data_IF_537199744855
#
_entry.id   IF_537199744855
#
_cell.length_a   1.000
_cell.length_b   1.000
_cell.length_c   1.000
_cell.angle_alpha   90.00
_cell.angle_beta   90.00
_cell.angle_gamma   90.00
#
_symmetry.space_group_name_H-M   'P 1'
#
loop_
_entity.id
_entity.type
_entity.pdbx_description
1 polymer ?
#
# COMPACT_ATOMS: atom_id res chain seq x y z
N UNK A 1 1.74 -19.85 24.69
CA UNK A 1 0.99 -21.14 24.97
C UNK A 1 -0.69 -20.31 24.99
N UNK A 2 -1.08 -20.40 23.56
CA UNK A 2 -1.72 -21.62 23.04
C UNK A 2 -3.63 -21.31 23.16
N UNK A 3 -4.27 -21.38 22.68
CA UNK A 3 -5.76 -21.65 22.51
C UNK A 3 -6.81 -20.21 22.91
N UNK A 4 -6.95 -19.73 21.53
CA UNK A 4 -8.40 -19.20 20.93
C UNK A 4 -8.50 -18.96 19.60
N UNK A 5 -8.90 -20.17 18.96
CA UNK A 5 -8.70 -19.70 17.63
C UNK A 5 -9.66 -20.92 17.38
N UNK A 6 -11.14 -21.03 17.68
CA UNK A 6 -12.04 -22.11 17.06
C UNK A 6 -13.63 -21.38 17.78
N UNK A 7 -14.24 -21.07 16.33
CA UNK A 7 -15.80 -21.09 16.15
C UNK A 7 -16.00 -19.52 15.51
N UNK A 8 -16.77 -19.18 14.43
CA UNK A 8 -17.45 -20.17 13.59
C UNK A 8 -17.65 -19.62 12.40
N UNK A 9 -17.22 -20.72 10.99
CA UNK A 9 -17.17 -20.24 9.98
C UNK A 9 -17.48 -21.67 9.06
N UNK A 10 -18.69 -22.18 9.02
CA UNK A 10 -19.40 -23.20 8.27
C UNK A 10 -18.58 -23.41 6.90
N UNK A 11 -17.96 -24.43 6.74
CA UNK A 11 -16.91 -25.17 5.21
C UNK A 11 -17.58 -25.76 4.45
N UNK A 12 -18.54 -25.19 4.34
CA UNK A 12 -19.71 -25.86 3.53
C UNK A 12 -20.37 -25.68 1.94
N UNK A 13 -19.66 -24.32 1.43
CA UNK A 13 -21.06 -23.90 0.43
C UNK A 13 -19.94 -23.09 -0.44
N UNK A 14 -18.44 -23.26 -0.95
CA UNK A 14 -17.69 -23.16 -1.62
C UNK A 14 -17.50 -24.09 -2.47
N UNK A 15 -18.01 -25.52 -2.01
CA UNK A 15 -17.37 -26.59 -2.78
C UNK A 15 -18.32 -27.43 -3.22
N UNK A 16 -19.62 -26.75 -3.55
CA UNK A 16 -20.65 -28.06 -4.00
C UNK A 16 -20.94 -27.18 -5.62
N UNK A 17 -20.57 -25.71 -5.48
CA UNK A 17 -20.67 -24.87 -7.22
C UNK A 17 -19.65 -25.06 -8.38
N UNK A 18 -18.27 -25.69 -7.75
CA UNK A 18 -18.04 -26.37 -8.82
C UNK A 18 -17.49 -27.55 -9.02
N UNK A 19 -17.92 -28.67 -8.31
CA UNK A 19 -17.99 -29.98 -9.03
C UNK A 19 -19.53 -30.36 -9.13
N UNK A 20 -20.63 -29.61 -9.45
CA UNK A 20 -21.55 -29.62 -10.52
C UNK A 20 -21.39 -29.37 -12.08
N UNK A 21 -20.51 -28.92 -12.19
CA UNK A 21 -20.27 -28.29 -13.62
C UNK A 21 -18.73 -29.92 -14.48
N UNK A 22 -18.54 -30.41 -13.27
CA UNK A 22 -17.29 -31.30 -13.97
C UNK A 22 -18.24 -33.17 -14.46
N UNK A 23 -19.32 -33.04 -13.63
CA UNK A 23 -19.81 -34.16 -13.60
C UNK A 23 -21.30 -33.93 -14.63
N UNK A 24 -21.28 -33.18 -15.32
CA UNK A 24 -22.44 -33.24 -16.66
C UNK A 24 -21.54 -33.50 -18.35
N UNK A 25 -20.01 -33.24 -18.11
CA UNK A 25 -19.29 -33.55 -19.51
C UNK A 25 -18.86 -34.65 -19.40
N UNK A 26 -18.90 -35.96 -18.70
CA UNK A 26 -18.31 -36.75 -18.79
C UNK A 26 -19.05 -38.17 -19.44
N UNK A 27 -20.30 -37.63 -20.12
CA UNK A 27 -21.23 -38.64 -20.31
C UNK A 27 -21.59 -38.04 -22.28
N UNK A 28 -21.30 -37.56 -22.68
CA UNK A 28 -21.03 -37.08 -24.53
C UNK A 28 -19.66 -37.49 -24.63
N UNK A 29 -19.27 -38.76 -25.03
CA UNK A 29 -18.73 -39.68 -26.14
C UNK A 29 -18.96 -38.69 -27.12
N UNK A 30 -17.73 -37.95 -27.54
CA UNK A 30 -17.31 -37.66 -29.11
C UNK A 30 -15.73 -37.35 -29.00
N UNK A 31 -15.06 -37.95 -29.90
CA UNK A 31 -13.51 -37.72 -29.78
C UNK A 31 -13.14 -36.77 -30.62
N UNK A 32 -12.70 -35.88 -30.03
CA UNK A 32 -12.64 -34.40 -30.25
C UNK A 32 -11.78 -34.37 -31.74
N UNK A 33 -12.20 -34.27 -32.50
CA UNK A 33 -10.83 -34.20 -33.81
C UNK A 33 -9.95 -33.49 -33.41
N UNK A 34 -8.97 -33.90 -34.15
CA UNK A 34 -7.65 -32.90 -33.89
C UNK A 34 -7.53 -31.00 -33.85
N UNK A 35 -8.53 -30.57 -34.51
CA UNK A 35 -8.89 -29.26 -34.18
C UNK A 35 -9.75 -28.78 -32.46
N UNK A 36 -10.24 -29.78 -32.14
CA UNK A 36 -10.90 -29.37 -31.00
C UNK A 36 -9.77 -29.99 -29.96
N UNK A 37 -9.13 -30.82 -30.37
CA UNK A 37 -7.72 -30.58 -29.48
C UNK A 37 -7.09 -29.59 -29.28
N UNK A 38 -6.85 -29.22 -29.89
CA UNK A 38 -6.17 -27.73 -30.41
C UNK A 38 -6.64 -26.72 -29.54
N UNK A 39 -7.84 -26.77 -29.86
CA UNK A 39 -9.17 -25.61 -29.15
C UNK A 39 -8.83 -25.87 -27.22
N UNK A 40 -9.38 -27.01 -26.75
CA UNK A 40 -9.04 -27.17 -25.57
C UNK A 40 -8.08 -26.98 -24.69
N UNK A 41 -6.71 -27.46 -25.61
CA UNK A 41 -5.70 -27.20 -25.20
C UNK A 41 -5.49 -26.03 -24.93
N UNK A 42 -5.61 -25.14 -26.21
CA UNK A 42 -5.49 -23.41 -25.66
C UNK A 42 -6.09 -22.69 -24.95
N UNK A 43 -7.57 -23.37 -24.40
CA UNK A 43 -8.35 -23.06 -23.75
C UNK A 43 -7.88 -23.32 -22.42
N UNK A 44 -7.21 -24.48 -21.78
CA UNK A 44 -6.65 -24.76 -21.25
C UNK A 44 -5.25 -24.02 -20.61
N UNK A 45 -4.52 -23.77 -21.04
CA UNK A 45 -3.31 -22.81 -21.56
C UNK A 45 -3.93 -21.27 -20.88
N UNK A 46 -4.68 -20.94 -21.52
CA UNK A 46 -5.40 -19.52 -21.45
C UNK A 46 -6.14 -19.37 -19.91
N UNK A 47 -6.50 -20.48 -19.61
CA UNK A 47 -7.48 -20.30 -18.62
C UNK A 47 -6.35 -20.54 -17.26
N UNK A 48 -5.19 -21.25 -17.34
CA UNK A 48 -4.54 -21.65 -16.75
C UNK A 48 -3.12 -19.71 -16.11
N UNK A 49 -3.19 -19.43 -17.67
CA UNK A 49 -2.29 -18.13 -17.51
C UNK A 49 -3.11 -17.05 -17.06
N UNK A 50 -4.29 -16.80 -17.09
CA UNK A 50 -5.11 -15.87 -16.66
C UNK A 50 -5.28 -16.21 -14.99
N UNK A 51 -5.76 -17.86 -14.80
CA UNK A 51 -5.59 -17.58 -13.26
C UNK A 51 -4.67 -17.42 -12.49
N UNK A 52 -3.06 -17.54 -12.92
CA UNK A 52 -1.85 -17.49 -12.49
C UNK A 52 -1.54 -15.40 -12.22
N UNK A 53 -2.42 -14.74 -13.61
CA UNK A 53 -2.18 -13.47 -13.58
C UNK A 53 -3.06 -13.57 -12.53
N UNK A 54 -4.28 -13.79 -12.22
CA UNK A 54 -5.40 -13.37 -11.06
C UNK A 54 -4.82 -13.46 -9.82
N UNK A 55 -4.03 -14.66 -9.47
CA UNK A 55 -3.55 -14.93 -8.14
C UNK A 55 -2.69 -14.18 -8.01
N UNK A 56 -1.33 -13.81 -8.75
CA UNK A 56 -0.77 -12.81 -8.80
C UNK A 56 -1.37 -11.41 -8.33
N UNK A 57 -1.96 -11.10 -8.94
CA UNK A 57 -2.74 -9.80 -8.64
C UNK A 57 -3.56 -9.64 -7.42
N UNK A 58 -4.21 -10.58 -6.56
CA UNK A 58 -4.60 -10.71 -5.66
C UNK A 58 -3.67 -10.77 -4.38
N UNK A 59 -2.81 -11.85 -4.80
CA UNK A 59 -1.46 -11.66 -3.48
C UNK A 59 -0.86 -10.14 -3.59
N UNK A 60 -0.44 -9.58 -4.64
CA UNK A 60 0.25 -7.95 -4.59
C UNK A 60 -1.03 -7.37 -4.16
N UNK A 61 -2.23 -7.12 -4.32
CA UNK A 61 -3.16 -6.34 -3.78
C UNK A 61 -3.38 -6.68 -2.39
N UNK A 62 -3.44 -7.63 -1.91
CA UNK A 62 -3.58 -8.37 -0.39
C UNK A 62 -2.62 -7.76 0.41
N UNK A 63 -0.75 -8.12 -0.53
CA UNK A 63 0.15 -7.26 0.61
C UNK A 63 -0.16 -5.80 0.18
N UNK A 64 -0.72 -5.53 -0.42
CA UNK A 64 -0.81 -3.83 -1.21
C UNK A 64 -1.73 -3.30 0.44
N UNK A 65 -2.56 -3.86 0.34
CA UNK A 65 -3.69 -3.73 1.68
C UNK A 65 -3.42 -4.06 2.73
N UNK A 66 -2.46 -4.55 3.25
CA UNK A 66 -2.01 -5.14 4.40
C UNK A 66 -1.27 -3.91 4.61
N UNK A 67 0.02 -3.49 4.06
CA UNK A 67 0.99 -2.30 3.97
C UNK A 67 0.02 -0.96 4.21
N UNK A 68 -1.18 -0.75 3.64
CA UNK A 68 -1.80 -0.19 3.83
C UNK A 68 -3.08 0.20 4.76
N UNK A 69 -3.68 -0.78 5.43
CA UNK A 69 -3.75 -1.10 6.36
C UNK A 69 -3.08 -1.23 8.03
N UNK A 70 -1.87 -0.70 7.61
CA UNK A 70 -1.14 -0.23 9.26
C UNK A 70 -1.14 1.29 9.45
N UNK A 71 -1.81 1.26 10.94
CA UNK A 71 -2.22 2.02 11.51
C UNK A 71 -1.43 2.86 11.75
N UNK A 72 -1.81 4.73 11.13
CA UNK A 72 -0.52 5.68 11.35
C UNK A 72 -0.12 6.04 9.52
N UNK A 73 -0.43 4.93 8.64
CA UNK A 73 0.20 5.25 7.00
C UNK A 73 -0.99 6.48 6.92
N UNK A 74 -0.25 7.82 6.33
CA UNK A 74 -0.80 8.38 5.31
C UNK A 74 -0.40 8.53 3.95
N UNK A 75 -1.34 8.75 3.02
CA UNK A 75 -1.24 9.43 1.19
C UNK A 75 -0.03 10.65 1.61
N UNK A 76 1.04 10.66 0.47
CA UNK A 76 1.77 12.16 0.34
C UNK A 76 2.49 12.13 -0.62
N UNK A 77 3.56 13.51 -0.54
CA UNK A 77 4.86 13.29 -1.34
C UNK A 77 6.02 13.49 -0.49
N UNK A 78 6.96 13.23 -0.89
CA UNK A 78 8.34 13.32 -0.41
C UNK A 78 9.23 13.92 -1.38
N UNK A 79 10.01 14.96 -0.94
CA UNK A 79 11.31 15.59 -1.95
C UNK A 79 12.40 15.75 -0.91
N UNK A 80 13.46 15.63 -1.53
CA UNK A 80 14.85 15.42 -0.87
C UNK A 80 15.21 17.22 -1.19
N UNK A 81 15.16 18.32 -0.48
CA UNK A 81 16.05 19.45 -0.20
C UNK A 81 17.33 19.91 0.30
N UNK A 82 17.65 19.29 0.49
CA UNK A 82 19.36 19.31 1.15
C UNK A 82 19.73 17.98 1.51
N UNK A 83 21.23 17.47 1.07
CA UNK A 83 21.96 16.06 1.53
C UNK A 83 21.60 15.18 -0.19
N UNK A 84 21.93 13.64 -0.23
CA UNK A 84 21.63 12.97 -0.89
C UNK A 84 21.40 11.55 0.25
N UNK A 85 20.11 11.12 -0.08
CA UNK A 85 19.47 9.98 0.49
C UNK A 85 19.11 8.82 -0.95
N UNK A 86 19.60 8.05 -0.87
CA UNK A 86 19.59 6.95 -1.76
C UNK A 86 18.37 6.28 -2.38
N UNK A 87 17.93 6.80 -3.33
CA UNK A 87 16.74 6.29 -3.27
C UNK A 87 15.16 7.68 -3.26
N UNK A 88 15.64 8.46 -3.03
CA UNK A 88 14.93 9.59 -2.70
C UNK A 88 15.34 10.66 -3.56
N UNK A 89 14.56 11.71 -4.13
CA UNK A 89 14.81 12.40 -5.18
C UNK A 89 14.15 13.73 -4.75
N UNK A 90 14.97 14.56 -5.29
CA UNK A 90 14.92 16.16 -5.42
C UNK A 90 13.26 16.66 -6.02
N UNK A 91 12.87 15.73 -6.48
CA UNK A 91 11.33 16.18 -6.85
C UNK A 91 10.25 15.12 -6.36
N UNK A 92 8.66 15.81 -5.87
CA UNK A 92 8.20 15.05 -5.32
C UNK A 92 8.04 13.83 -5.98
N UNK A 93 7.58 13.03 -5.40
CA UNK A 93 7.74 11.92 -5.54
C UNK A 93 6.19 11.31 -4.51
N UNK A 94 5.34 10.57 -5.07
CA UNK A 94 3.97 10.39 -4.63
C UNK A 94 4.65 9.03 -4.02
N UNK A 95 3.64 8.33 -2.61
CA UNK A 95 3.81 7.59 -1.51
C UNK A 95 3.15 7.67 -0.71
N UNK A 96 3.22 6.84 0.59
CA UNK A 96 2.45 6.22 1.78
C UNK A 96 3.59 6.53 2.60
N UNK A 97 3.53 7.59 3.57
CA UNK A 97 4.32 7.57 5.08
C UNK A 97 3.61 7.24 6.03
N UNK A 98 4.74 6.34 6.68
CA UNK A 98 4.24 6.22 8.33
C UNK A 98 4.98 6.03 9.22
N UNK A 99 5.10 6.57 10.66
CA UNK A 99 5.73 6.95 11.32
C UNK A 99 5.68 5.54 12.20
N UNK A 100 6.93 5.09 12.85
CA UNK A 100 7.22 4.03 13.53
C UNK A 100 8.03 4.26 14.66
N UNK A 101 7.85 5.17 15.56
CA UNK A 101 9.03 5.89 16.79
C UNK A 101 9.16 7.34 15.88
N UNK A 102 10.61 6.95 15.92
CA UNK A 102 11.04 8.22 15.10
C UNK A 102 11.68 7.63 13.86
N UNK A 103 11.50 6.78 13.20
CA UNK A 103 11.94 6.20 11.93
C UNK A 103 10.74 6.46 11.34
N UNK A 104 10.71 7.43 10.33
CA UNK A 104 9.68 7.53 9.13
C UNK A 104 10.11 6.37 7.96
N UNK A 105 8.79 5.66 7.77
CA UNK A 105 8.84 4.98 6.55
C UNK A 105 8.27 5.04 4.89
N UNK A 106 8.74 5.46 4.49
CA UNK A 106 8.17 6.30 3.48
C UNK A 106 8.57 4.68 2.28
N UNK A 107 6.99 4.89 1.47
CA UNK A 107 6.76 3.59 0.85
C UNK A 107 6.65 4.07 -0.33
N UNK A 108 6.93 4.27 -1.58
CA UNK A 108 6.89 4.81 -3.15
C UNK A 108 5.69 4.20 -4.12
N UNK A 109 5.37 4.76 -4.18
CA UNK A 109 3.82 4.36 -5.14
C UNK A 109 4.44 4.51 -6.66
N UNK A 110 3.26 3.47 -7.77
CA UNK A 110 2.15 2.88 -7.17
C UNK A 110 2.18 1.86 -6.94
N UNK A 111 4.05 0.96 -7.06
CA UNK A 111 3.86 -0.62 -7.20
C UNK A 111 4.37 -0.86 -5.12
N UNK A 112 4.62 0.52 -4.79
CA UNK A 112 4.53 -0.31 -3.18
C UNK A 112 6.12 -1.08 -2.66
N UNK A 113 6.58 -1.90 -3.58
CA UNK A 113 7.65 -2.27 -3.62
C UNK A 113 9.05 -1.92 -2.84
N UNK A 114 8.97 -0.65 -2.63
CA UNK A 114 10.27 -0.17 -1.99
C UNK A 114 10.16 1.12 -1.07
N UNK A 115 10.45 0.23 -0.06
CA UNK A 115 10.49 1.12 1.26
C UNK A 115 12.11 1.74 2.24
N UNK A 116 11.90 3.09 1.41
CA UNK A 116 12.96 3.95 2.35
C UNK A 116 12.53 4.11 3.83
N UNK A 117 13.38 3.73 4.40
CA UNK A 117 13.23 4.07 5.90
C UNK A 117 14.45 5.22 6.12
N UNK A 118 13.69 6.49 6.76
CA UNK A 118 14.48 7.43 7.40
C UNK A 118 14.88 7.41 8.83
N UNK A 119 15.61 7.61 9.52
CA UNK A 119 15.82 7.78 10.91
C UNK A 119 15.62 9.24 10.66
N UNK A 120 14.45 9.40 11.36
CA UNK A 120 14.57 11.43 11.94
C UNK A 120 15.30 11.77 12.96
N UNK A 121 15.63 13.02 12.67
CA UNK A 121 16.54 13.32 13.73
C UNK A 121 16.01 14.61 14.38
N UNK A 122 15.07 15.09 13.70
CA UNK A 122 14.00 16.49 14.31
C UNK A 122 13.36 17.00 12.89
N UNK A 123 12.06 17.62 13.41
CA UNK A 123 11.17 18.43 12.98
C UNK A 123 11.85 19.51 12.25
N UNK A 124 12.11 20.43 11.45
CA UNK A 124 12.68 21.53 11.57
C UNK A 124 11.53 22.85 11.10
N UNK A 125 10.80 22.52 10.34
CA UNK A 125 9.53 23.71 9.93
C UNK A 125 8.59 22.83 9.81
N UNK A 126 7.19 23.51 10.36
CA UNK A 126 5.86 23.20 9.48
C UNK A 126 5.38 24.51 8.86
N UNK A 127 4.64 24.09 7.64
CA UNK A 127 4.07 25.16 6.81
C UNK A 127 2.87 24.70 6.07
N UNK A 128 2.16 25.84 6.04
CA UNK A 128 1.53 25.23 4.85
C UNK A 128 1.59 25.23 3.14
N UNK A 129 0.92 24.17 2.22
CA UNK A 129 2.13 24.30 0.89
C UNK A 129 1.72 25.60 0.49
N UNK A 130 2.79 25.59 -0.59
CA UNK A 130 2.60 27.25 -1.40
C UNK A 130 1.27 26.60 -2.55
N UNK A 131 0.57 27.88 -3.31
CA UNK A 131 -0.51 27.34 -4.59
C UNK A 131 0.59 26.85 -5.57
N UNK A 132 -0.13 25.41 -6.14
CA UNK A 132 0.28 24.81 -7.44
C UNK A 132 1.79 23.93 -7.54
N UNK A 133 2.71 24.28 -5.43
CA UNK A 133 3.45 23.21 -5.22
C UNK A 133 4.05 22.40 -4.85
N UNK A 134 2.35 21.30 -4.79
CA UNK A 134 2.31 19.83 -4.82
C UNK A 134 1.03 19.65 -5.43
N UNK A 135 0.63 18.51 -6.54
CA UNK A 135 -0.44 18.28 -7.00
C UNK A 135 -0.97 16.88 -6.61
N UNK A 136 -2.45 17.15 -6.27
CA UNK A 136 -3.10 15.95 -5.80
C UNK A 136 -3.02 15.28 -4.35
N UNK A 137 -2.95 16.42 -3.56
CA UNK A 137 -2.98 16.24 -2.56
C UNK A 137 -4.40 16.55 -1.19
N UNK A 138 -5.36 17.37 -2.09
CA UNK A 138 -6.88 17.74 -1.67
C UNK A 138 -6.42 18.95 -1.31
N UNK A 139 -7.81 19.52 -0.93
CA UNK A 139 -7.49 21.00 -0.34
C UNK A 139 -6.87 20.87 0.98
N UNK A 140 -5.67 22.16 0.99
CA UNK A 140 -4.98 22.72 1.92
C UNK A 140 -3.86 21.88 2.37
N UNK A 141 -2.75 21.38 1.51
CA UNK A 141 -1.80 20.47 2.03
C UNK A 141 -0.97 21.13 2.74
N UNK A 142 -0.51 20.44 3.89
CA UNK A 142 0.45 20.58 4.89
C UNK A 142 1.79 20.07 4.67
N UNK A 143 2.87 21.18 4.40
CA UNK A 143 3.98 20.47 4.21
C UNK A 143 5.15 20.52 5.52
N UNK A 144 5.71 19.48 5.92
CA UNK A 144 6.92 19.46 6.94
C UNK A 144 8.15 19.17 6.37
N UNK A 145 9.28 19.87 6.89
CA UNK A 145 10.27 19.54 6.63
C UNK A 145 10.97 19.18 7.92
N UNK A 146 11.78 17.75 7.48
CA UNK A 146 12.67 16.84 8.40
C UNK A 146 13.96 17.10 8.52
N UNK A 147 14.98 16.52 9.24
CA UNK A 147 16.09 15.86 8.83
C UNK A 147 16.22 14.84 9.68
N UNK A 148 16.84 13.93 8.21
CA UNK A 148 16.47 12.22 8.31
C UNK A 148 17.47 12.10 7.64
N UNK A 149 18.29 10.85 8.07
CA UNK A 149 19.50 10.15 7.84
C UNK A 149 20.56 11.22 7.32
N UNK A 150 21.24 12.59 7.68
CA UNK A 150 21.71 13.65 7.41
C UNK A 150 21.61 14.28 6.30
N UNK A 151 20.13 13.97 5.94
CA UNK A 151 19.74 14.86 4.46
C UNK A 151 18.49 15.64 5.79
N UNK A 152 18.14 16.53 4.85
CA UNK A 152 16.71 17.41 4.66
C UNK A 152 15.88 17.18 3.60
N UNK A 153 14.76 16.64 4.48
CA UNK A 153 13.51 15.87 3.58
C UNK A 153 12.63 17.17 3.64
N UNK A 154 11.11 17.34 2.97
CA UNK A 154 10.18 17.72 2.97
C UNK A 154 9.12 16.64 2.51
N UNK A 155 8.16 16.63 3.17
CA UNK A 155 6.60 16.28 3.41
C UNK A 155 5.64 16.78 3.23
N UNK A 156 5.34 16.06 2.11
CA UNK A 156 3.74 16.99 2.28
C UNK A 156 2.72 16.24 2.31
N UNK A 157 1.13 16.11 2.69
CA UNK A 157 0.25 15.73 3.15
C UNK A 157 -1.10 16.22 3.05
N UNK A 158 -2.29 15.76 2.62
CA UNK A 158 -3.50 16.62 3.15
C UNK A 158 -3.31 17.14 4.20
N UNK A 159 -3.98 18.30 5.07
CA UNK A 159 -4.56 18.84 6.43
C UNK A 159 -5.30 17.52 7.00
N UNK A 160 -5.93 16.63 6.62
CA UNK A 160 -6.57 15.80 7.60
C UNK A 160 -5.93 14.77 7.60
N UNK A 161 -4.59 14.71 7.39
CA UNK A 161 -3.50 13.66 7.77
C UNK A 161 -2.40 14.40 8.43
N UNK A 162 -2.41 15.50 8.79
CA UNK A 162 -1.98 16.38 9.58
C UNK A 162 -1.28 15.65 10.67
N UNK A 163 -1.47 14.99 11.64
CA UNK A 163 -1.46 14.59 12.59
C UNK A 163 -0.20 13.16 12.70
N UNK A 164 -0.87 12.40 11.42
CA UNK A 164 0.01 11.17 10.53
C UNK A 164 1.42 11.75 10.18
N UNK A 165 1.14 13.14 9.45
CA UNK A 165 2.49 13.48 9.07
C UNK A 165 3.45 13.88 9.88
N UNK A 166 3.12 14.64 11.06
CA UNK A 166 3.85 15.16 12.02
C UNK A 166 4.09 13.93 13.05
N UNK A 167 3.73 12.61 13.39
CA UNK A 167 3.91 11.58 13.72
C UNK A 167 4.01 11.78 15.11
N UNK A 168 5.50 11.71 15.63
CA UNK A 168 6.07 11.51 17.25
C UNK A 168 6.24 13.01 17.77
N UNK A 169 6.76 14.24 16.25
CA UNK A 169 6.67 15.41 16.70
C UNK A 169 5.35 16.26 16.82
N UNK A 170 4.20 15.72 16.98
CA UNK A 170 3.08 16.15 17.59
C UNK A 170 3.19 17.06 18.39
N UNK A 171 2.78 18.21 18.35
CA UNK A 171 3.15 19.27 19.54
C UNK A 171 1.64 18.41 20.42
N UNK A 172 1.70 18.57 21.94
CA UNK A 172 -0.02 18.42 22.26
C UNK A 172 -0.54 20.19 21.88
N UNK A 173 -1.87 19.41 21.83
CA UNK A 173 -2.90 20.46 21.81
C UNK A 173 -3.32 20.91 23.50
N UNK A 174 -2.65 22.16 23.85
CA UNK A 174 -2.60 22.70 25.19
C UNK A 174 -2.54 22.01 26.52
N UNK A 175 -1.43 22.21 26.77
CA UNK A 175 -1.60 22.52 28.56
C UNK A 175 -2.08 23.68 28.47
N UNK A 176 -2.86 24.13 28.71
CA UNK A 176 -3.33 25.48 28.44
C UNK A 176 -3.07 25.58 30.23
N UNK A 177 -2.82 26.63 30.65
CA UNK A 177 -2.35 26.68 32.18
C UNK A 177 -2.76 25.99 33.18
N UNK A 178 -2.22 26.43 34.13
CA UNK A 178 -2.56 26.23 36.06
C UNK A 178 -1.57 27.07 36.20
N UNK A 179 -1.90 27.87 37.25
CA UNK A 179 -0.63 29.06 38.03
C UNK A 179 -0.14 28.03 39.00
#
# INVERSE_FOLDING_TARGET
MVDRITHVLHPGWVTRAVLWRVSLDMLEGDSPGRRSRMVIALLVVLGVDLAVLLAFLVVVLARRRWVMSQPGAFRGVIRVVGGDIHGLRPKWSRGYGRWVRDVFVWTKAPFLFRNELLEADGLNQERPARPNEVKRLGEEPVVIQVRASGATVELAANADAREQLLGPYRKPVGTMGSA
#
